data_IF_388194829428
#
_entry.id   IF_388194829428
#
_cell.length_a   1.000
_cell.length_b   1.000
_cell.length_c   1.000
_cell.angle_alpha   90.00
_cell.angle_beta   90.00
_cell.angle_gamma   90.00
#
_symmetry.space_group_name_H-M   'P 1'
#
loop_
_entity.id
_entity.type
_entity.pdbx_description
1 polymer ?
#
# COMPACT_ATOMS: atom_id res chain seq x y z
N UNK A 1 9.70 -8.54 9.10
CA UNK A 1 9.92 -8.44 7.55
C UNK A 1 10.69 -6.88 7.14
N UNK A 2 11.27 -6.70 6.57
CA UNK A 2 12.32 -5.40 6.19
C UNK A 2 12.62 -5.07 4.67
N UNK A 3 12.52 -3.80 4.32
CA UNK A 3 12.98 -3.73 3.22
C UNK A 3 14.16 -3.12 3.16
N UNK A 4 15.10 -3.48 2.05
CA UNK A 4 16.49 -3.23 1.67
C UNK A 4 16.53 -3.35 0.20
N UNK A 5 18.00 -2.11 -0.03
CA UNK A 5 17.95 -1.80 -1.74
C UNK A 5 18.39 -0.20 -1.41
N UNK A 6 19.36 0.49 -2.57
CA UNK A 6 19.95 1.21 -2.74
C UNK A 6 18.94 2.65 -2.55
N UNK A 7 19.66 4.09 -2.65
CA UNK A 7 18.54 5.09 -2.71
C UNK A 7 17.95 5.34 -4.12
N UNK A 8 16.67 5.36 -3.85
CA UNK A 8 15.67 6.03 -4.94
C UNK A 8 15.41 4.68 -5.55
N UNK A 9 15.87 3.35 -5.02
CA UNK A 9 14.95 2.03 -5.13
C UNK A 9 13.60 1.85 -5.42
N UNK A 10 12.78 2.91 -4.72
CA UNK A 10 11.31 2.90 -4.46
C UNK A 10 10.92 2.70 -3.03
N UNK A 11 11.61 2.12 -2.03
CA UNK A 11 11.44 1.77 -0.77
C UNK A 11 10.38 2.45 0.24
N UNK A 12 10.98 3.70 0.06
CA UNK A 12 10.02 5.20 0.49
C UNK A 12 8.62 5.26 -0.32
N UNK A 13 8.73 4.78 -1.34
CA UNK A 13 7.17 4.45 -2.61
C UNK A 13 6.47 2.98 -2.11
N UNK A 14 6.82 2.35 -2.22
CA UNK A 14 6.39 1.26 -1.61
C UNK A 14 6.09 1.30 -0.12
N UNK A 15 6.61 2.36 0.78
CA UNK A 15 6.48 1.65 2.06
C UNK A 15 4.99 3.16 2.62
N UNK A 16 4.65 4.22 1.54
CA UNK A 16 3.59 5.33 1.53
C UNK A 16 2.18 4.35 0.92
N UNK A 17 2.94 3.24 -0.32
CA UNK A 17 1.68 2.53 -0.71
C UNK A 17 1.25 1.65 0.34
N UNK A 18 1.71 1.01 1.03
CA UNK A 18 1.39 -0.39 2.06
C UNK A 18 0.56 0.72 3.43
N UNK A 19 1.31 1.95 3.62
CA UNK A 19 0.35 3.02 4.72
C UNK A 19 -0.71 3.46 3.60
N UNK A 20 -1.31 3.28 3.35
CA UNK A 20 -2.14 3.73 1.83
C UNK A 20 -2.31 5.11 2.04
N UNK A 21 -0.96 5.68 2.14
CA UNK A 21 -0.57 7.37 1.24
C UNK A 21 -0.32 7.38 0.40
N UNK A 22 0.11 6.38 -0.74
CA UNK A 22 0.01 6.14 -2.47
C UNK A 22 -0.82 5.29 -2.60
N UNK A 23 -1.68 5.91 -4.11
CA UNK A 23 -2.25 4.71 -4.68
C UNK A 23 -1.20 4.04 -5.72
N UNK A 24 -0.94 2.54 -6.11
CA UNK A 24 -0.49 2.00 -6.70
C UNK A 24 -0.87 2.73 -8.15
N UNK A 25 -0.18 2.76 -9.39
CA UNK A 25 -0.33 3.35 -10.33
C UNK A 25 -0.92 1.95 -11.54
N UNK A 26 -0.54 0.83 -11.09
CA UNK A 26 -1.05 -0.39 -11.11
C UNK A 26 -1.02 -1.41 -10.95
N UNK A 27 -1.68 -2.07 -11.10
CA UNK A 27 -1.72 -3.46 -10.14
C UNK A 27 -2.92 -3.26 -8.63
N UNK A 28 -3.12 -4.15 -7.76
CA UNK A 28 -4.08 -4.22 -6.44
C UNK A 28 -2.93 -4.53 -5.12
N UNK A 29 -3.28 -3.36 -4.49
CA UNK A 29 -2.45 -3.79 -2.91
C UNK A 29 -3.94 -4.25 -2.20
N UNK A 30 -3.98 -5.98 -1.84
CA UNK A 30 -4.14 -6.60 -0.75
C UNK A 30 -4.65 -6.71 0.71
N UNK A 31 -5.50 -6.34 1.31
CA UNK A 31 -5.14 -6.95 2.53
C UNK A 31 -6.29 -7.34 3.40
N UNK A 32 -5.99 -8.89 3.74
CA UNK A 32 -7.38 -9.63 4.63
C UNK A 32 -8.20 -9.69 3.19
N UNK A 33 -7.87 -10.35 2.30
CA UNK A 33 -8.47 -10.84 1.11
C UNK A 33 -9.45 -9.39 0.30
N UNK A 34 -9.03 -7.89 0.88
CA UNK A 34 -9.46 -6.81 0.75
C UNK A 34 -8.97 -6.07 -0.24
N UNK A 35 -9.20 -5.23 -1.38
CA UNK A 35 -8.59 -4.21 -1.70
C UNK A 35 -8.42 -2.97 -1.59
N UNK A 36 -7.30 -2.40 -0.67
CA UNK A 36 -7.48 -0.97 0.20
C UNK A 36 -8.17 -0.33 -0.59
N UNK A 37 -7.96 -0.17 -1.80
CA UNK A 37 -7.98 1.28 -2.25
C UNK A 37 -9.59 1.07 -3.34
N UNK A 38 -10.03 0.12 -3.11
CA UNK A 38 -11.61 -0.37 -3.86
C UNK A 38 -12.56 -0.06 -2.90
N UNK A 39 -12.12 -1.07 -1.24
CA UNK A 39 -12.80 -1.06 -0.60
C UNK A 39 -13.38 0.46 -0.25
N UNK A 40 -14.64 0.63 0.32
CA UNK A 40 -15.17 1.83 0.51
C UNK A 40 -15.68 1.84 2.40
N UNK A 41 -15.42 3.58 2.50
CA UNK A 41 -14.70 4.03 3.78
C UNK A 41 -15.08 4.05 5.07
N UNK A 42 -16.15 2.91 4.97
CA UNK A 42 -16.67 1.97 6.12
C UNK A 42 -15.45 0.95 7.12
N UNK A 43 -14.57 0.61 6.09
CA UNK A 43 -13.82 -1.05 5.92
C UNK A 43 -12.42 0.02 6.15
N UNK A 44 -12.18 1.39 5.31
CA UNK A 44 -10.69 2.09 5.44
C UNK A 44 -10.44 2.52 6.88
N UNK A 45 -11.43 2.81 7.12
CA UNK A 45 -11.23 3.47 8.78
C UNK A 45 -10.86 1.92 9.83
N UNK A 46 -10.78 0.99 9.36
CA UNK A 46 -10.62 -0.25 10.39
C UNK A 46 -9.20 -1.05 9.98
N UNK A 47 -8.37 -0.06 9.05
CA UNK A 47 -7.37 -0.32 8.50
C UNK A 47 -6.07 0.10 9.46
#
# INVERSE_FOLDING_TARGET
MCIVGESGCGKTTTGRMLAGLLRPSSGRLMFEGKDVWTTKGEDLARF
#
